data_IF_011855075822
#
_entry.id   IF_011855075822
#
_cell.length_a   1.000
_cell.length_b   1.000
_cell.length_c   1.000
_cell.angle_alpha   90.00
_cell.angle_beta   90.00
_cell.angle_gamma   90.00
#
_symmetry.space_group_name_H-M   'P 1'
#
loop_
_entity.id
_entity.type
_entity.pdbx_description
1 polymer ?
#
# COMPACT_ATOMS: atom_id res chain seq x y z
N UNK A 1 18.67 10.77 23.66
CA UNK A 1 18.28 11.99 22.44
C UNK A 1 18.68 10.87 21.47
N UNK A 2 18.21 10.38 20.86
CA UNK A 2 18.15 9.42 19.90
C UNK A 2 17.43 9.69 18.21
N UNK A 3 17.93 10.92 17.58
CA UNK A 3 17.25 11.22 16.19
C UNK A 3 17.73 10.26 15.39
N UNK A 4 17.08 9.57 14.86
CA UNK A 4 17.47 9.23 13.74
C UNK A 4 16.38 8.76 13.29
N UNK A 5 15.75 8.94 11.89
CA UNK A 5 14.52 8.18 11.00
C UNK A 5 13.94 9.33 10.20
N UNK A 6 14.28 10.47 10.38
CA UNK A 6 12.95 11.73 9.74
C UNK A 6 13.46 11.63 8.64
N UNK A 7 14.75 11.50 7.76
CA UNK A 7 15.09 11.73 6.38
C UNK A 7 14.57 10.94 5.16
N UNK A 8 13.76 9.49 5.92
CA UNK A 8 13.54 8.27 4.82
C UNK A 8 12.75 8.79 3.78
N UNK A 9 11.23 9.17 5.05
CA UNK A 9 10.24 9.36 4.09
C UNK A 9 10.20 10.63 3.19
N UNK A 10 9.94 11.68 3.40
CA UNK A 10 10.53 13.08 2.59
C UNK A 10 10.87 13.10 1.46
N UNK A 11 12.40 11.94 1.26
CA UNK A 11 13.33 11.53 0.19
C UNK A 11 12.59 10.42 -1.05
N UNK A 12 11.84 9.20 -0.27
CA UNK A 12 10.92 8.86 -1.55
C UNK A 12 10.20 9.39 -1.74
N UNK A 13 9.09 9.68 -1.12
CA UNK A 13 8.12 9.94 -1.40
C UNK A 13 8.25 11.57 -2.89
N UNK A 14 8.64 12.40 -2.47
CA UNK A 14 9.38 13.62 -3.49
C UNK A 14 10.08 13.09 -4.91
N UNK A 15 11.11 12.07 -4.67
CA UNK A 15 11.35 11.33 -5.58
C UNK A 15 10.31 10.55 -6.64
N UNK A 16 9.28 10.39 -5.82
CA UNK A 16 8.02 9.24 -6.35
C UNK A 16 7.61 10.24 -6.80
N UNK A 17 6.66 11.47 -6.33
CA UNK A 17 5.75 12.20 -6.52
C UNK A 17 6.60 13.53 -8.06
N UNK A 18 7.81 13.63 -7.64
CA UNK A 18 8.12 14.54 -8.75
C UNK A 18 8.93 13.94 -9.86
N UNK A 19 9.39 12.59 -9.73
CA UNK A 19 9.71 11.82 -10.94
C UNK A 19 8.68 11.43 -11.56
N UNK A 20 7.19 11.71 -11.14
CA UNK A 20 5.90 10.90 -11.93
C UNK A 20 5.64 12.17 -13.39
N UNK A 21 5.52 11.31 -14.79
CA UNK A 21 4.72 12.13 -15.11
C UNK A 21 3.49 12.54 -15.09
N UNK A 22 2.67 12.29 -13.90
CA UNK A 22 1.21 12.51 -13.66
C UNK A 22 0.86 13.53 -13.02
N UNK A 23 -0.16 14.44 -13.15
CA UNK A 23 -0.22 15.53 -12.06
C UNK A 23 -0.18 15.25 -10.73
N UNK A 24 -0.07 16.00 -10.07
CA UNK A 24 0.53 15.79 -8.68
C UNK A 24 -1.55 15.53 -8.39
N UNK A 25 -2.29 16.08 -8.83
CA UNK A 25 -3.77 16.51 -8.56
C UNK A 25 -4.39 14.97 -8.60
N UNK A 26 -3.89 13.76 -9.66
CA UNK A 26 -3.74 12.52 -9.62
C UNK A 26 -3.68 11.77 -8.79
N UNK A 27 -2.28 12.03 -7.93
CA UNK A 27 -2.07 11.39 -6.70
C UNK A 27 -2.78 12.07 -6.24
N UNK A 28 -3.23 12.95 -5.30
CA UNK A 28 -3.73 13.19 -4.12
C UNK A 28 -5.15 12.77 -4.24
N UNK A 29 -5.90 12.66 -5.82
CA UNK A 29 -6.80 12.20 -5.80
C UNK A 29 -7.20 10.66 -5.22
N UNK A 30 -5.71 9.82 -6.17
CA UNK A 30 -5.79 8.35 -5.67
C UNK A 30 -4.86 8.30 -4.71
N UNK A 31 -5.06 8.91 -3.62
CA UNK A 31 -4.60 9.19 -2.36
C UNK A 31 -6.23 8.54 -1.46
N UNK A 32 -7.03 9.70 -1.85
CA UNK A 32 -8.30 9.59 -1.43
C UNK A 32 -9.12 8.76 -1.44
N UNK A 33 -9.09 8.06 -2.33
CA UNK A 33 -9.84 6.86 -3.12
C UNK A 33 -9.39 5.94 -2.55
N UNK A 34 -7.96 5.12 -2.08
CA UNK A 34 -7.55 4.31 -1.72
C UNK A 34 -8.32 4.32 -0.01
N UNK A 35 -7.44 5.65 0.35
CA UNK A 35 -7.79 5.55 2.03
C UNK A 35 -9.82 5.55 2.25
N UNK A 36 -9.94 5.76 1.66
CA UNK A 36 -12.01 5.63 2.21
C UNK A 36 -12.40 4.20 1.95
N UNK A 37 -11.65 3.73 0.84
CA UNK A 37 -11.75 1.97 0.36
C UNK A 37 -11.95 1.20 1.44
N UNK A 38 -12.52 0.74 2.49
CA UNK A 38 -12.65 -0.52 3.22
C UNK A 38 -11.88 -1.73 3.02
N UNK A 39 -12.62 -1.80 1.73
CA UNK A 39 -12.16 -2.85 1.12
C UNK A 39 -11.05 -2.86 -0.07
N UNK A 40 -10.35 -2.13 0.15
CA UNK A 40 -9.71 -1.47 -1.55
C UNK A 40 -10.98 -1.12 -2.34
N UNK A 41 -9.86 -0.78 -3.24
CA UNK A 41 -10.28 -0.20 -4.76
C UNK A 41 -9.43 -0.90 -6.13
N UNK A 42 -10.02 -1.50 -7.13
CA UNK A 42 -9.42 -2.39 -8.32
C UNK A 42 -8.78 -1.17 -8.93
N UNK A 43 -7.94 -1.79 -9.57
CA UNK A 43 -7.22 -0.92 -10.38
C UNK A 43 -8.34 -0.23 -12.02
N UNK A 44 -8.78 -1.21 -11.85
CA UNK A 44 -9.90 -0.59 -13.17
C UNK A 44 -10.49 0.77 -12.58
N UNK A 45 -11.41 0.81 -11.36
CA UNK A 45 -11.92 1.67 -11.06
C UNK A 45 -11.01 2.65 -10.66
N UNK A 46 -10.30 2.55 -9.90
CA UNK A 46 -9.32 3.82 -9.90
C UNK A 46 -8.59 4.79 -11.23
N UNK A 47 -8.27 3.34 -12.30
CA UNK A 47 -8.13 4.52 -13.82
C UNK A 47 -9.37 5.38 -14.19
N UNK A 48 -10.43 4.84 -13.82
CA UNK A 48 -11.58 5.18 -14.41
C UNK A 48 -12.41 6.75 -13.58
N UNK A 49 -11.83 6.79 -12.19
CA UNK A 49 -11.83 7.90 -11.50
C UNK A 49 -10.78 8.99 -11.87
N UNK A 50 -9.62 8.59 -12.48
CA UNK A 50 -8.24 9.44 -12.62
C UNK A 50 -8.01 10.06 -13.95
N UNK A 51 -8.94 8.63 -14.68
CA UNK A 51 -8.62 9.03 -16.18
C UNK A 51 -7.18 8.63 -16.55
N UNK A 52 -6.34 7.93 -16.18
CA UNK A 52 -4.80 7.73 -16.22
C UNK A 52 -5.06 5.44 -16.69
N UNK A 53 -3.99 5.31 -17.61
CA UNK A 53 -3.70 3.67 -17.96
C UNK A 53 -4.37 3.03 -16.90
N UNK A 54 -4.72 2.00 -16.97
CA UNK A 54 -4.78 1.14 -15.70
C UNK A 54 -3.65 0.10 -15.25
N UNK A 55 -2.33 0.52 -15.95
CA UNK A 55 -1.44 0.04 -15.60
C UNK A 55 -0.48 1.10 -15.24
N UNK A 56 -0.56 2.22 -15.24
CA UNK A 56 -0.57 3.37 -14.38
C UNK A 56 -0.72 3.28 -13.16
N UNK A 57 -2.08 3.34 -12.87
CA UNK A 57 -3.42 3.03 -11.75
C UNK A 57 -2.55 1.79 -11.06
N UNK A 58 -2.45 0.91 -11.67
CA UNK A 58 -2.00 -0.24 -10.62
C UNK A 58 -0.52 0.08 -10.23
N UNK A 59 0.27 0.76 -11.20
CA UNK A 59 1.66 0.95 -10.02
C UNK A 59 1.78 2.00 -8.85
N UNK A 60 0.58 3.19 -9.67
CA UNK A 60 0.01 3.85 -8.55
C UNK A 60 -0.54 3.21 -7.21
N UNK A 61 -1.07 2.73 -7.84
CA UNK A 61 -1.77 1.53 -6.39
C UNK A 61 -1.03 0.46 -5.35
N UNK A 62 -0.22 0.03 -6.14
CA UNK A 62 0.87 -0.70 -5.38
C UNK A 62 1.88 0.03 -4.63
N UNK A 63 2.50 1.30 -5.45
CA UNK A 63 3.20 2.31 -4.46
C UNK A 63 2.74 2.87 -3.01
N UNK A 64 1.17 3.50 -3.05
CA UNK A 64 0.23 3.82 -2.07
C UNK A 64 0.14 2.33 -1.16
N UNK A 65 0.63 1.05 -1.52
CA UNK A 65 -0.38 0.22 -0.64
C UNK A 65 1.20 -0.19 -0.13
N UNK A 66 2.63 -0.18 -0.63
CA UNK A 66 3.56 -0.53 -0.09
C UNK A 66 4.14 0.40 1.05
N UNK A 67 3.61 1.80 0.73
CA UNK A 67 4.29 2.94 1.97
C UNK A 67 2.88 2.47 3.03
N UNK A 68 1.55 2.08 3.14
CA UNK A 68 0.66 1.90 4.12
C UNK A 68 1.73 0.71 4.63
N UNK A 69 1.93 -0.53 4.63
CA UNK A 69 2.40 -1.61 4.37
C UNK A 69 3.72 -0.88 5.26
N UNK A 70 4.69 -0.52 4.71
CA UNK A 70 6.07 -0.05 5.50
C UNK A 70 5.62 0.65 6.79
N UNK A 71 4.30 1.04 6.70
CA UNK A 71 4.19 1.95 8.21
C UNK A 71 3.18 1.25 9.12
N UNK A 72 2.54 0.33 8.42
CA UNK A 72 2.32 -0.78 9.54
C UNK A 72 3.70 -2.07 10.22
N UNK A 73 4.18 -2.57 9.56
CA UNK A 73 5.31 -3.31 9.46
C UNK A 73 6.35 -2.98 10.71
N UNK A 74 6.20 -1.30 10.94
CA UNK A 74 6.94 -0.72 11.87
C UNK A 74 6.29 -0.56 13.03
N UNK A 75 4.94 -0.85 13.18
CA UNK A 75 4.16 -0.82 14.19
C UNK A 75 3.44 -2.35 14.93
N UNK A 76 4.13 -2.81 15.70
CA UNK A 76 3.84 -4.21 16.02
C UNK A 76 2.57 -4.42 16.66
N UNK A 77 1.94 -4.96 16.48
CA UNK A 77 0.68 -5.44 16.77
C UNK A 77 0.65 -5.77 18.40
N UNK A 78 0.07 -5.13 19.18
CA UNK A 78 0.47 -5.65 21.05
C UNK A 78 -1.31 -6.15 21.45
N UNK A 79 -1.11 -6.48 22.95
CA UNK A 79 -1.94 -7.27 22.98
C UNK A 79 -2.60 -8.37 22.05
N UNK A 80 -3.69 -8.94 22.55
CA UNK A 80 -4.45 -10.07 22.40
C UNK A 80 -4.84 -10.15 20.78
N UNK A 81 -3.97 -10.71 19.74
CA UNK A 81 -4.51 -10.41 18.44
C UNK A 81 -5.30 -11.56 18.23
N UNK A 82 -6.74 -11.53 17.75
CA UNK A 82 -7.43 -12.62 17.16
C UNK A 82 -7.50 -12.03 15.71
N UNK A 83 -7.34 -13.67 15.16
CA UNK A 83 -7.05 -13.90 13.43
C UNK A 83 -7.64 -15.04 13.70
N UNK A 84 -9.35 -14.45 13.00
CA UNK A 84 -10.26 -15.67 12.34
C UNK A 84 -9.89 -17.13 11.47
N UNK A 85 -9.38 -16.45 10.75
CA UNK A 85 -8.93 -17.66 10.04
C UNK A 85 -7.58 -17.98 9.37
N UNK A 86 -6.83 -18.43 10.46
CA UNK A 86 -5.59 -19.18 10.26
C UNK A 86 -5.06 -20.36 9.62
N UNK A 87 -5.15 -20.58 8.41
CA UNK A 87 -4.80 -21.97 7.78
C UNK A 87 -3.77 -22.25 7.44
N UNK A 88 -2.38 -23.15 8.75
CA UNK A 88 -1.10 -23.24 8.51
C UNK A 88 -1.08 -24.84 8.39
N UNK A 89 -0.64 -25.65 7.70
CA UNK A 89 -0.37 -27.13 7.23
C UNK A 89 -1.69 -27.78 6.97
N UNK A 90 -0.92 -27.80 5.77
CA UNK A 90 -1.46 -28.90 5.15
C UNK A 90 0.02 -29.45 4.96
N UNK A 91 0.23 -30.41 5.81
CA UNK A 91 1.49 -31.34 5.54
C UNK A 91 0.64 -32.58 4.84
N UNK A 92 1.35 -33.20 3.50
CA UNK A 92 1.16 -34.29 2.71
C UNK A 92 2.47 -34.83 3.87
N UNK A 93 1.82 -35.85 4.67
CA UNK A 93 2.88 -36.69 5.15
C UNK A 93 2.49 -38.26 4.85
N UNK A 94 2.47 -38.55 3.76
CA UNK A 94 3.15 -39.89 3.54
C UNK A 94 2.02 -41.17 4.03
N UNK A 95 1.34 -41.51 3.25
CA UNK A 95 1.37 -42.71 3.85
C UNK A 95 2.47 -44.11 4.10
N UNK A 96 1.92 -44.63 4.76
CA UNK A 96 3.29 -45.81 5.01
C UNK A 96 1.78 -47.33 4.84
#
# INVERSE_FOLDING_TARGET
MHRLSDANFSDEWDGVLVASKLPLTIWFLAIFLITQSKNGISSLALSRSTGISPTAALRMKHKLQQAMKNHDDSLALSRVVQIDDAYWGGTAMMAW
#
